data_IF_064510380962
#
_entry.id   IF_064510380962
#
_cell.length_a   1.000
_cell.length_b   1.000
_cell.length_c   1.000
_cell.angle_alpha   90.00
_cell.angle_beta   90.00
_cell.angle_gamma   90.00
#
_symmetry.space_group_name_H-M   'P 1'
#
loop_
_entity.id
_entity.type
_entity.pdbx_description
1 polymer ?
#
# COMPACT_ATOMS: atom_id res chain seq x y z
N UNK A 1 -22.50 -41.03 -23.59
CA UNK A 1 -22.06 -39.86 -24.06
C UNK A 1 -21.54 -39.75 -23.38
N UNK A 2 -19.71 -39.03 -22.68
CA UNK A 2 -19.30 -38.42 -21.57
C UNK A 2 -20.30 -37.25 -21.51
N UNK A 3 -20.40 -36.75 -20.14
CA UNK A 3 -20.27 -35.52 -19.95
C UNK A 3 -19.12 -34.35 -19.99
N UNK A 4 -19.58 -32.85 -20.39
CA UNK A 4 -18.84 -31.70 -20.50
C UNK A 4 -17.72 -31.65 -19.04
N UNK A 5 -16.66 -31.30 -19.24
CA UNK A 5 -15.79 -30.71 -18.20
C UNK A 5 -16.31 -29.71 -17.15
N UNK A 6 -16.29 -29.59 -15.85
CA UNK A 6 -17.17 -28.71 -15.29
C UNK A 6 -16.60 -27.36 -15.55
N UNK A 7 -17.22 -26.26 -15.84
CA UNK A 7 -16.64 -24.86 -15.64
C UNK A 7 -16.11 -24.21 -14.84
N UNK A 8 -15.28 -23.94 -14.76
CA UNK A 8 -14.55 -23.00 -13.41
C UNK A 8 -15.15 -22.00 -12.82
N UNK A 9 -15.33 -21.85 -11.88
CA UNK A 9 -15.68 -20.28 -11.66
C UNK A 9 -13.69 -19.66 -11.00
N UNK A 10 -13.93 -18.76 -12.36
CA UNK A 10 -12.67 -17.43 -11.82
C UNK A 10 -13.01 -16.42 -11.42
N UNK A 11 -12.82 -15.92 -10.10
CA UNK A 11 -12.97 -14.87 -9.14
C UNK A 11 -12.09 -14.23 -9.63
N UNK A 12 -12.32 -12.78 -10.96
CA UNK A 12 -11.33 -12.08 -10.80
C UNK A 12 -10.56 -11.52 -9.33
N UNK A 13 -9.59 -12.00 -9.53
CA UNK A 13 -8.38 -11.33 -8.03
C UNK A 13 -8.62 -9.63 -8.76
N UNK A 14 -8.12 -9.17 -7.69
CA UNK A 14 -8.25 -7.51 -7.60
C UNK A 14 -6.86 -7.23 -8.46
N UNK A 15 -7.46 -6.49 -9.05
CA UNK A 15 -6.00 -5.71 -9.81
C UNK A 15 -5.02 -4.84 -8.77
N UNK A 16 -3.84 -5.83 -8.70
CA UNK A 16 -2.96 -5.79 -7.92
C UNK A 16 -3.53 -5.29 -6.24
N UNK A 17 -2.91 -5.89 -5.59
CA UNK A 17 -3.16 -6.19 -3.68
C UNK A 17 -2.50 -4.94 -3.46
N UNK A 18 -3.08 -4.09 -2.48
CA UNK A 18 -2.26 -2.80 -1.97
C UNK A 18 -1.87 -3.72 -0.55
N UNK A 19 -0.77 -3.03 -0.74
CA UNK A 19 0.66 -3.06 0.74
C UNK A 19 0.36 -1.83 1.22
N UNK A 20 0.83 -1.68 2.49
CA UNK A 20 1.00 -0.12 2.85
C UNK A 20 2.19 -0.30 3.94
N UNK A 21 2.80 0.76 4.01
CA UNK A 21 3.89 1.07 4.39
C UNK A 21 4.27 1.80 5.02
N UNK A 22 4.93 1.94 5.88
CA UNK A 22 5.58 2.74 6.96
C UNK A 22 7.54 3.54 6.97
N UNK A 23 7.38 4.91 6.48
CA UNK A 23 8.52 5.21 6.16
C UNK A 23 9.05 5.53 7.45
N UNK A 24 10.47 4.87 7.30
CA UNK A 24 11.12 4.70 8.60
C UNK A 24 12.13 6.29 8.26
N UNK A 25 12.05 6.71 7.45
CA UNK A 25 12.86 7.86 6.72
C UNK A 25 14.14 7.75 6.01
N UNK A 26 14.92 6.32 6.03
CA UNK A 26 15.73 5.57 5.56
C UNK A 26 15.73 5.63 3.87
N UNK A 27 16.69 5.15 2.60
CA UNK A 27 16.68 4.52 1.32
C UNK A 27 16.47 3.56 1.58
N UNK A 28 15.84 2.54 2.36
CA UNK A 28 15.68 1.11 2.88
C UNK A 28 13.76 1.15 1.63
N UNK A 29 13.13 2.11 2.47
CA UNK A 29 12.22 2.24 2.35
C UNK A 29 11.90 2.54 0.78
N UNK A 30 12.16 3.56 -0.28
CA UNK A 30 12.29 3.69 -1.22
C UNK A 30 12.66 3.06 -2.40
N UNK A 31 14.10 1.77 -1.69
CA UNK A 31 14.09 0.54 -2.06
C UNK A 31 13.04 -0.50 -1.99
N UNK A 32 12.31 -0.86 -1.03
CA UNK A 32 11.43 -1.71 -0.51
C UNK A 32 10.32 -1.29 -1.20
N UNK A 33 9.72 -0.09 -1.66
CA UNK A 33 9.00 0.17 -2.38
C UNK A 33 9.04 -0.36 -4.55
N UNK A 34 9.90 0.14 -4.35
CA UNK A 34 10.03 -0.54 -5.96
C UNK A 34 10.26 -1.76 -5.76
N UNK A 35 10.89 -2.88 -4.93
CA UNK A 35 10.88 -4.38 -4.66
C UNK A 35 9.13 -4.82 -4.88
N UNK A 36 8.29 -4.38 -4.27
CA UNK A 36 6.78 -4.52 -4.24
C UNK A 36 6.24 -3.96 -5.53
N UNK A 37 6.59 -2.90 -6.04
CA UNK A 37 6.12 -2.41 -6.92
C UNK A 37 6.30 -3.38 -8.38
N UNK A 38 7.64 -3.88 -8.37
CA UNK A 38 8.39 -5.16 -9.32
C UNK A 38 7.30 -6.58 -9.05
N UNK A 39 7.42 -6.61 -8.04
CA UNK A 39 5.97 -7.97 -7.63
C UNK A 39 4.93 -7.84 -7.93
N UNK A 40 3.94 -7.28 -8.64
CA UNK A 40 3.07 -6.55 -9.06
C UNK A 40 2.02 -5.89 -7.46
N UNK A 41 2.84 -5.15 -6.57
CA UNK A 41 2.00 -4.53 -5.46
C UNK A 41 1.80 -3.39 -5.79
N UNK A 42 0.48 -2.93 -5.65
CA UNK A 42 0.17 -1.66 -5.34
C UNK A 42 0.98 -1.19 -4.11
N UNK A 43 1.12 -0.20 -3.91
CA UNK A 43 2.11 0.45 -2.70
C UNK A 43 1.43 1.61 -2.33
N UNK A 44 1.10 2.09 -1.41
CA UNK A 44 0.89 3.53 -0.42
C UNK A 44 2.10 3.92 1.14
N UNK A 45 2.67 4.58 0.78
CA UNK A 45 3.21 5.13 1.83
C UNK A 45 3.02 6.06 2.81
N UNK A 46 2.79 5.38 4.19
CA UNK A 46 2.40 6.46 5.08
C UNK A 46 4.13 6.48 5.69
N UNK A 47 4.16 8.37 5.73
CA UNK A 47 5.32 8.97 6.38
C UNK A 47 4.60 9.71 7.72
N UNK A 48 6.06 9.22 8.93
CA UNK A 48 5.15 10.39 10.11
C UNK A 48 5.88 11.66 9.87
N UNK A 49 5.72 12.51 10.61
CA UNK A 49 5.17 13.59 10.65
C UNK A 49 7.28 14.03 11.10
N UNK A 50 7.71 15.05 10.67
CA UNK A 50 9.46 15.66 10.85
C UNK A 50 9.59 15.56 11.69
N UNK A 51 8.64 15.68 12.66
CA UNK A 51 9.32 15.53 14.45
C UNK A 51 9.20 14.03 14.80
N UNK A 52 8.79 13.08 14.12
CA UNK A 52 9.62 12.00 14.47
C UNK A 52 10.84 11.42 13.48
N UNK A 53 10.43 11.39 12.38
CA UNK A 53 11.02 10.98 10.97
C UNK A 53 11.66 12.55 10.06
N UNK A 54 12.76 12.68 10.63
CA UNK A 54 13.08 13.89 10.29
C UNK A 54 13.82 14.22 8.77
N UNK A 55 13.98 12.93 8.25
CA UNK A 55 14.23 12.60 6.49
C UNK A 55 13.10 12.12 5.82
N UNK A 56 12.94 11.93 4.63
CA UNK A 56 11.96 11.96 3.60
C UNK A 56 12.81 11.50 2.39
N UNK A 57 13.38 10.45 2.28
CA UNK A 57 13.98 10.06 0.65
C UNK A 57 12.67 10.15 -0.50
N UNK A 58 12.97 10.60 -1.40
CA UNK A 58 12.34 10.83 -2.26
C UNK A 58 11.69 9.13 -2.85
N UNK A 59 10.59 9.03 -3.49
CA UNK A 59 9.90 7.70 -3.97
C UNK A 59 9.36 7.95 -4.92
N UNK A 60 9.37 6.60 -5.32
CA UNK A 60 9.32 6.87 -7.04
C UNK A 60 7.63 7.39 -7.51
N UNK A 61 7.84 8.17 -8.72
CA UNK A 61 6.47 8.90 -9.04
C UNK A 61 5.14 8.36 -9.20
N UNK A 62 5.21 7.07 -9.25
CA UNK A 62 4.05 6.43 -9.38
C UNK A 62 3.81 6.04 -7.59
N UNK A 63 4.26 6.17 -6.95
CA UNK A 63 4.06 5.98 -5.26
C UNK A 63 3.24 6.87 -4.32
N UNK A 64 2.07 6.90 -3.82
CA UNK A 64 1.24 7.50 -3.08
C UNK A 64 1.77 7.45 -1.85
N UNK A 65 2.00 8.85 -1.46
CA UNK A 65 2.59 9.36 -0.02
C UNK A 65 1.67 10.08 0.49
N UNK A 66 1.34 8.88 2.05
CA UNK A 66 0.07 9.94 2.54
C UNK A 66 1.09 10.36 4.08
N UNK A 67 1.26 11.60 4.27
CA UNK A 67 1.72 12.13 4.93
C UNK A 67 0.93 12.50 6.68
N UNK A 68 0.94 11.50 7.95
CA UNK A 68 0.81 12.35 8.95
C UNK A 68 0.90 13.09 9.38
N UNK A 69 0.15 14.24 9.62
CA UNK A 69 0.46 15.78 10.01
C UNK A 69 0.38 15.27 11.69
N UNK A 70 -0.29 14.59 11.86
CA UNK A 70 -0.78 14.57 13.27
C UNK A 70 -0.73 13.16 13.86
N UNK A 71 -0.04 12.28 15.03
CA UNK A 71 -0.16 11.43 15.59
C UNK A 71 -1.42 10.87 16.40
N UNK A 72 -2.39 11.51 16.14
CA UNK A 72 -3.54 11.40 16.89
C UNK A 72 -4.56 9.93 15.92
N UNK A 73 -4.89 9.07 16.83
CA UNK A 73 -5.35 7.61 16.32
C UNK A 73 -6.54 8.05 15.42
N UNK A 74 -6.98 8.74 15.88
CA UNK A 74 -8.58 9.27 15.05
C UNK A 74 -8.23 9.91 13.61
N UNK A 75 -7.37 10.32 13.70
CA UNK A 75 -6.64 10.71 12.26
C UNK A 75 -5.93 9.80 11.69
N UNK A 76 -5.18 9.09 12.19
CA UNK A 76 -4.90 7.63 11.45
C UNK A 76 -6.03 7.21 10.92
N UNK A 77 -6.98 6.43 11.43
CA UNK A 77 -8.62 5.40 11.43
C UNK A 77 -8.83 6.31 10.46
N UNK A 78 -8.86 7.81 10.11
CA UNK A 78 -9.48 8.48 8.92
C UNK A 78 -8.80 8.31 7.55
N UNK A 79 -7.41 8.54 8.07
CA UNK A 79 -6.70 8.27 6.59
C UNK A 79 -6.19 6.92 6.39
N UNK A 80 -6.83 5.95 7.00
CA UNK A 80 -6.82 4.17 6.76
C UNK A 80 -7.66 4.31 5.68
N UNK A 81 -8.79 5.00 6.36
CA UNK A 81 -10.17 4.50 5.66
C UNK A 81 -10.43 5.36 4.32
N UNK A 82 -9.63 6.38 3.87
CA UNK A 82 -9.47 7.06 2.52
C UNK A 82 -8.47 6.00 1.62
N UNK A 83 -7.24 5.28 2.31
CA UNK A 83 -6.83 4.16 1.75
C UNK A 83 -7.46 3.01 0.96
N UNK A 84 -8.44 2.69 2.25
CA UNK A 84 -9.65 1.33 1.89
C UNK A 84 -10.10 2.05 0.74
N UNK A 85 -10.93 3.15 0.95
CA UNK A 85 -11.92 3.61 -0.06
C UNK A 85 -10.87 3.90 -1.53
N UNK A 86 -10.36 4.30 -1.82
CA UNK A 86 -9.42 4.73 -2.99
C UNK A 86 -8.12 3.67 -3.41
N UNK A 87 -8.12 2.92 -2.97
CA UNK A 87 -6.90 1.66 -3.21
C UNK A 87 -7.54 0.38 -3.07
N UNK A 88 -8.64 0.09 -2.16
CA UNK A 88 -9.02 -1.36 -1.88
C UNK A 88 -8.46 -1.83 -0.79
N UNK A 89 -8.76 -3.45 -0.86
CA UNK A 89 -8.10 -3.93 0.28
C UNK A 89 -6.98 -4.14 0.95
N UNK A 90 -6.43 -3.81 2.19
CA UNK A 90 -4.85 -3.60 2.81
C UNK A 90 -4.84 -5.03 2.62
N UNK A 91 -3.98 -5.99 2.45
CA UNK A 91 -3.53 -7.34 2.05
C UNK A 91 -2.27 -7.28 2.58
N UNK A 92 -1.55 -6.39 2.56
CA UNK A 92 -0.40 -6.62 3.75
C UNK A 92 0.15 -5.21 4.41
N UNK A 93 0.90 -5.11 5.75
CA UNK A 93 1.45 -3.74 6.62
C UNK A 93 2.99 -4.49 6.85
N UNK A 94 3.29 -3.27 6.27
CA UNK A 94 5.33 -3.11 6.84
C UNK A 94 5.47 -2.20 7.30
#
# INVERSE_FOLDING_TARGET
MPLPTPDFWEFPKPQRPTCLLTDDGSLTTSRLVQLLIQRGWQVVVISLPQSLVAQQPPLPPEVNRLLLTELREEYLQQQLQLVLGTYGSIEAFI
#
